data_IF_618218283705
#
_entry.id   IF_618218283705
#
_cell.length_a   1.000
_cell.length_b   1.000
_cell.length_c   1.000
_cell.angle_alpha   90.00
_cell.angle_beta   90.00
_cell.angle_gamma   90.00
#
_symmetry.space_group_name_H-M   'P 1'
#
loop_
_entity.id
_entity.type
_entity.pdbx_description
1 polymer ?
#
# COMPACT_ATOMS: atom_id res chain seq x y z
N UNK A 1 7.07 -29.04 16.58
CA UNK A 1 5.54 -28.88 16.52
C UNK A 1 5.36 -27.41 16.95
N UNK A 2 5.43 -26.68 18.15
CA UNK A 2 5.24 -25.31 18.23
C UNK A 2 5.48 -24.32 17.32
N UNK A 3 6.60 -24.27 16.41
CA UNK A 3 6.72 -23.51 15.15
C UNK A 3 5.33 -23.29 14.05
N UNK A 4 5.08 -24.90 13.90
CA UNK A 4 3.98 -24.84 13.18
C UNK A 4 2.72 -24.51 13.74
N UNK A 5 2.44 -25.03 14.99
CA UNK A 5 1.11 -24.05 14.95
C UNK A 5 0.98 -22.82 15.38
N UNK A 6 2.03 -22.03 16.04
CA UNK A 6 2.13 -20.33 15.68
C UNK A 6 2.28 -20.07 14.21
N UNK A 7 2.57 -20.97 13.36
CA UNK A 7 2.40 -20.10 11.64
C UNK A 7 1.47 -20.27 11.07
N UNK A 8 0.38 -21.30 11.23
CA UNK A 8 -1.15 -21.51 11.27
C UNK A 8 -1.84 -20.78 11.75
N UNK A 9 -1.53 -20.63 13.16
CA UNK A 9 -2.43 -19.34 14.01
C UNK A 9 -1.93 -17.98 13.37
N UNK A 10 -0.85 -17.31 12.96
CA UNK A 10 -0.70 -15.86 12.34
C UNK A 10 -1.75 -15.88 10.92
N UNK A 11 -1.43 -16.82 10.26
CA UNK A 11 -2.32 -16.50 9.07
C UNK A 11 -3.83 -17.07 9.05
N UNK A 12 -4.32 -17.55 9.80
CA UNK A 12 -5.82 -17.66 10.47
C UNK A 12 -6.25 -15.73 10.57
N UNK A 13 -5.40 -15.29 11.63
CA UNK A 13 -5.53 -14.46 12.33
C UNK A 13 -5.70 -13.06 10.93
N UNK A 14 -4.59 -13.16 10.40
CA UNK A 14 -4.65 -12.02 8.81
C UNK A 14 -5.85 -12.72 7.70
N UNK A 15 -6.22 -14.33 7.67
CA UNK A 15 -7.23 -13.91 6.37
C UNK A 15 -8.62 -13.84 7.60
N UNK A 16 -8.87 -14.02 8.86
CA UNK A 16 -10.32 -13.49 9.34
C UNK A 16 -10.09 -12.22 9.47
N UNK A 17 -9.26 -11.63 9.74
CA UNK A 17 -9.12 -10.18 9.58
C UNK A 17 -9.18 -9.44 8.19
N UNK A 18 -8.94 -9.69 7.22
CA UNK A 18 -9.09 -9.50 5.91
C UNK A 18 -10.55 -9.76 5.09
N UNK A 19 -10.75 -10.62 5.72
CA UNK A 19 -12.14 -11.47 5.49
C UNK A 19 -13.45 -10.86 6.08
N UNK A 20 -13.53 -10.61 7.65
CA UNK A 20 -14.05 -9.74 8.49
C UNK A 20 -14.31 -8.27 8.03
N UNK A 21 -12.91 -7.52 7.64
CA UNK A 21 -12.77 -5.68 7.46
C UNK A 21 -12.42 -5.79 6.48
N UNK A 22 -12.35 -6.59 5.50
CA UNK A 22 -11.86 -6.55 3.78
C UNK A 22 -10.29 -5.75 4.08
N UNK A 23 -9.68 -5.62 4.81
CA UNK A 23 -8.45 -5.06 5.59
C UNK A 23 -7.49 -5.97 6.17
N UNK A 24 -6.10 -5.59 6.36
CA UNK A 24 -5.41 -5.89 7.66
C UNK A 24 -4.71 -5.41 8.23
N UNK A 25 -4.90 -4.40 8.72
CA UNK A 25 -4.53 -3.06 9.78
C UNK A 25 -2.86 -3.09 10.00
N UNK A 26 -2.19 -4.67 9.88
CA UNK A 26 -0.64 -4.37 10.04
C UNK A 26 0.30 -4.47 9.05
N UNK A 27 -0.77 -4.63 7.24
CA UNK A 27 -0.51 -4.47 6.19
C UNK A 27 -0.84 -3.29 5.94
N UNK A 28 0.10 -2.13 5.40
CA UNK A 28 -0.80 -0.94 5.30
C UNK A 28 0.69 0.53 4.72
N UNK A 29 0.30 1.19 4.15
CA UNK A 29 1.41 2.36 4.13
C UNK A 29 0.94 3.31 5.24
N UNK A 30 1.91 4.16 5.69
CA UNK A 30 2.01 5.75 7.12
C UNK A 30 1.59 6.88 6.14
N UNK A 31 1.41 7.69 7.02
CA UNK A 31 0.86 7.35 8.13
C UNK A 31 -0.42 7.34 7.76
N UNK A 32 -1.27 6.57 8.65
CA UNK A 32 -2.79 5.89 8.39
C UNK A 32 -3.48 6.98 9.74
N UNK A 33 -2.85 7.60 10.01
CA UNK A 33 -3.78 9.18 11.04
C UNK A 33 -3.04 10.08 11.08
N UNK A 34 -3.72 11.02 10.47
CA UNK A 34 -3.61 12.14 10.70
C UNK A 34 -4.23 13.14 12.41
N UNK A 35 -3.15 13.26 13.12
CA UNK A 35 -3.58 13.62 14.67
C UNK A 35 -3.20 15.21 14.56
N UNK A 36 -4.47 15.81 14.88
CA UNK A 36 -4.31 16.82 15.14
C UNK A 36 -5.05 17.26 16.61
N UNK A 37 -4.53 18.15 17.59
CA UNK A 37 -5.52 18.40 18.98
C UNK A 37 -5.97 17.72 19.33
N UNK A 38 -5.58 16.03 19.59
CA UNK A 38 -6.69 14.97 20.50
C UNK A 38 -7.70 14.43 19.01
N UNK A 39 -7.74 14.91 18.45
CA UNK A 39 -8.53 13.88 17.33
C UNK A 39 -7.49 13.38 16.19
N UNK A 40 -7.62 11.84 16.36
CA UNK A 40 -7.13 10.76 15.67
C UNK A 40 -8.50 10.52 14.82
N UNK A 41 -8.24 11.13 13.04
CA UNK A 41 -9.04 10.66 12.65
C UNK A 41 -8.14 9.57 11.34
N UNK A 42 -8.60 8.36 11.43
CA UNK A 42 -8.50 7.27 10.34
C UNK A 42 -8.64 7.72 8.78
N UNK A 43 -7.93 8.50 8.33
CA UNK A 43 -7.81 9.32 7.02
C UNK A 43 -7.19 8.26 6.78
N UNK A 44 -7.65 7.57 5.11
CA UNK A 44 -6.71 6.71 4.94
C UNK A 44 -5.25 7.13 4.54
N UNK A 45 -3.90 6.58 4.60
CA UNK A 45 -2.98 7.33 4.17
C UNK A 45 -2.71 8.42 2.95
N UNK A 46 -2.59 9.52 4.09
CA UNK A 46 -2.23 10.92 2.70
C UNK A 46 -1.45 11.54 3.23
N UNK A 47 -0.26 12.11 2.01
CA UNK A 47 0.76 12.53 2.52
C UNK A 47 0.40 14.29 1.24
N UNK A 48 1.36 15.53 2.02
CA UNK A 48 1.31 16.36 1.18
C UNK A 48 2.54 16.60 0.88
N UNK A 49 2.94 16.78 -0.15
CA UNK A 49 4.48 17.46 -0.61
C UNK A 49 4.71 18.69 -1.60
N UNK A 50 5.56 19.07 -0.98
CA UNK A 50 5.72 20.33 -2.42
C UNK A 50 6.85 19.70 -3.65
N UNK A 51 6.46 20.33 -4.54
CA UNK A 51 7.77 20.34 -5.71
C UNK A 51 8.99 20.32 -5.66
N UNK A 52 9.23 19.12 -6.11
CA UNK A 52 10.61 18.90 -5.67
C UNK A 52 11.44 18.13 -4.32
N UNK A 53 10.47 17.72 -3.65
CA UNK A 53 10.55 17.00 -2.52
C UNK A 53 10.80 15.08 -2.80
N UNK A 54 12.00 14.68 -2.75
CA UNK A 54 12.34 13.39 -3.15
C UNK A 54 11.28 12.27 -2.27
N UNK A 55 10.97 11.08 -2.49
CA UNK A 55 9.96 10.43 -1.88
C UNK A 55 11.21 9.41 -1.91
N UNK A 56 10.92 8.53 -0.34
CA UNK A 56 11.79 7.02 -0.47
C UNK A 56 10.66 6.20 -0.05
N UNK A 57 11.03 4.72 -0.22
CA UNK A 57 10.36 3.31 0.00
C UNK A 57 10.93 3.04 0.98
N UNK A 58 10.17 3.06 2.32
CA UNK A 58 11.04 1.68 3.24
C UNK A 58 9.74 0.76 3.30
N UNK A 59 10.80 -0.64 3.34
CA UNK A 59 9.65 -1.85 3.48
C UNK A 59 9.72 -2.05 4.99
N UNK A 60 8.97 -1.48 6.07
CA UNK A 60 9.46 -2.38 7.91
C UNK A 60 9.15 -3.59 7.62
N UNK A 61 8.31 -4.28 6.90
CA UNK A 61 7.28 -5.42 6.90
C UNK A 61 8.58 -6.83 6.52
N UNK A 62 7.84 -8.06 6.59
CA UNK A 62 8.90 -9.26 6.17
C UNK A 62 8.37 -10.08 4.91
N UNK A 63 7.84 -8.81 3.99
CA UNK A 63 6.90 -9.49 2.89
C UNK A 63 7.46 -8.11 1.86
N UNK A 64 7.60 -8.79 0.33
CA UNK A 64 7.46 -7.88 -0.74
C UNK A 64 6.62 -7.51 -0.53
N UNK A 65 6.59 -5.52 -0.96
CA UNK A 65 5.63 -4.59 -1.08
C UNK A 65 5.37 -4.31 -3.02
N UNK A 66 4.42 -3.19 -2.95
CA UNK A 66 4.64 -2.26 -4.48
C UNK A 66 4.32 -1.12 -3.63
N UNK A 67 4.35 -0.17 -4.81
CA UNK A 67 4.25 1.02 -4.60
C UNK A 67 4.01 1.50 -5.93
N UNK A 68 2.80 1.23 -6.18
CA UNK A 68 2.33 1.55 -7.71
C UNK A 68 1.29 2.42 -7.70
N UNK A 69 1.48 3.37 -8.54
CA UNK A 69 0.27 4.60 -8.67
C UNK A 69 -0.66 3.79 -9.83
N UNK A 70 -2.07 4.30 -9.53
CA UNK A 70 -3.04 3.95 -9.96
C UNK A 70 -3.83 5.10 -10.49
N UNK A 71 -4.96 5.02 -11.41
CA UNK A 71 -5.80 5.89 -11.91
C UNK A 71 -7.11 5.65 -10.77
N UNK A 72 -7.19 4.46 -10.59
CA UNK A 72 -8.35 4.20 -9.27
C UNK A 72 -8.00 2.97 -8.91
N UNK A 73 -8.19 3.08 -7.14
CA UNK A 73 -7.76 1.73 -6.76
C UNK A 73 -8.35 0.42 -6.93
N UNK A 74 -7.99 -0.61 -6.83
CA UNK A 74 -8.42 -1.79 -7.55
C UNK A 74 -8.17 -3.44 -6.78
N UNK A 75 -7.94 -4.59 -7.35
CA UNK A 75 -7.26 -5.88 -6.51
C UNK A 75 -5.71 -5.23 -6.92
N UNK A 76 -5.29 -6.75 -6.95
CA UNK A 76 -3.68 -6.79 -6.83
C UNK A 76 -3.53 -7.80 -7.74
N UNK A 77 -2.34 -8.51 -7.70
CA UNK A 77 -1.39 -9.83 -8.30
C UNK A 77 -2.06 -11.26 -8.26
N UNK A 78 -2.80 -11.17 -7.12
CA UNK A 78 -3.23 -12.13 -6.29
C UNK A 78 -4.64 -12.45 -5.65
N UNK A 79 -5.18 -13.23 -6.57
CA UNK A 79 -6.93 -13.35 -7.19
C UNK A 79 -7.42 -14.04 -5.73
N UNK A 80 -6.90 -14.39 -4.72
CA UNK A 80 -7.79 -15.01 -3.64
C UNK A 80 -7.43 -13.39 -2.63
N UNK A 81 -6.91 -12.78 -2.27
CA UNK A 81 -6.50 -11.51 -1.55
C UNK A 81 -6.95 -10.27 -2.18
N UNK A 82 -7.62 -9.92 -3.49
CA UNK A 82 -8.59 -9.88 -4.05
C UNK A 82 -10.41 -9.78 -3.79
N UNK A 83 -10.43 -10.75 -3.79
CA UNK A 83 -11.92 -11.67 -3.02
C UNK A 83 -11.96 -11.43 -1.78
N UNK A 84 -11.39 -11.91 -0.58
CA UNK A 84 -11.21 -11.65 0.83
C UNK A 84 -10.80 -10.09 1.34
N UNK A 85 -10.47 -9.18 0.54
CA UNK A 85 -10.58 -7.30 0.20
C UNK A 85 -11.55 -6.85 -0.14
N UNK A 86 -11.64 -7.76 -0.73
CA UNK A 86 -13.45 -6.98 -1.44
C UNK A 86 -12.92 -5.78 -3.04
N UNK A 87 -11.85 -6.59 -3.65
CA UNK A 87 -11.25 -5.72 -4.57
C UNK A 87 -11.02 -6.69 -5.69
N UNK A 88 -12.13 -7.12 -6.70
CA UNK A 88 -12.01 -8.61 -7.43
C UNK A 88 -12.02 -8.23 -8.62
N UNK A 89 -11.29 -7.13 -9.09
CA UNK A 89 -11.27 -6.77 -10.38
C UNK A 89 -9.47 -5.74 -10.30
N UNK A 90 -8.71 -6.82 -10.79
CA UNK A 90 -7.38 -5.55 -10.32
C UNK A 90 -7.05 -4.53 -11.08
N UNK A 91 -6.51 -3.64 -10.49
CA UNK A 91 -6.14 -2.29 -10.98
C UNK A 91 -5.28 -2.65 -12.57
N UNK A 92 -5.25 -2.10 -13.32
CA UNK A 92 -4.63 -2.11 -14.92
C UNK A 92 -3.48 -2.14 -14.99
N UNK A 93 -2.66 -1.22 -13.96
CA UNK A 93 -1.10 -1.24 -13.67
C UNK A 93 -0.67 -2.08 -12.61
N UNK A 94 -1.56 -2.60 -11.92
CA UNK A 94 -0.98 -4.08 -10.92
C UNK A 94 -1.07 -5.34 -12.18
N UNK A 95 -1.26 -4.66 -13.38
CA UNK A 95 -1.09 -5.76 -14.69
C UNK A 95 0.08 -5.92 -15.67
N UNK A 96 0.98 -4.99 -14.93
CA UNK A 96 2.31 -4.68 -16.01
C UNK A 96 3.24 -5.01 -15.09
N UNK A 97 4.55 -4.99 -15.81
CA UNK A 97 5.83 -4.92 -15.22
C UNK A 97 6.24 -4.22 -14.01
N UNK A 98 7.05 -4.41 -13.05
CA UNK A 98 7.88 -3.88 -12.66
C UNK A 98 8.51 -2.07 -13.35
N UNK A 99 8.31 -0.68 -13.02
CA UNK A 99 8.22 0.22 -14.13
C UNK A 99 8.57 1.40 -13.18
N UNK A 100 8.87 2.88 -13.41
CA UNK A 100 8.96 3.93 -12.86
C UNK A 100 7.72 3.95 -11.65
N UNK A 101 6.51 3.83 -11.61
CA UNK A 101 5.47 3.79 -10.57
C UNK A 101 4.88 2.52 -10.82
N UNK A 102 5.67 1.31 -10.89
CA UNK A 102 4.84 0.50 -9.91
C UNK A 102 6.64 -0.50 -9.51
N UNK A 103 6.73 0.37 -8.44
CA UNK A 103 8.14 0.12 -7.71
C UNK A 103 7.70 -1.26 -6.69
N UNK A 104 9.08 -2.26 -6.81
CA UNK A 104 8.99 -3.51 -6.00
C UNK A 104 9.65 -3.26 -4.91
N UNK A 105 9.18 -3.44 -3.70
CA UNK A 105 10.53 -3.12 -2.59
C UNK A 105 10.24 -4.37 -1.69
N UNK A 106 11.46 -4.76 -1.47
CA UNK A 106 11.55 -6.03 -0.78
C UNK A 106 11.67 -6.28 0.74
N UNK A 107 11.55 -7.00 1.38
CA UNK A 107 11.27 -7.51 2.54
C UNK A 107 12.70 -6.63 3.43
N UNK A 108 12.50 -5.30 4.38
CA UNK A 108 13.10 -5.13 5.12
C UNK A 108 14.34 -3.80 4.08
N UNK A 109 13.92 -3.89 2.67
CA UNK A 109 14.38 -2.70 1.99
C UNK A 109 13.80 -1.27 1.84
N UNK A 110 14.68 -0.57 1.20
CA UNK A 110 14.52 0.89 1.08
C UNK A 110 15.04 1.26 -0.23
N UNK A 111 13.71 1.84 -1.04
CA UNK A 111 13.91 1.85 -2.40
C UNK A 111 13.93 3.55 -2.60
N UNK A 112 14.42 3.73 -3.84
CA UNK A 112 14.30 5.13 -4.15
C UNK A 112 12.85 5.45 -4.58
N UNK A 113 11.96 6.25 -4.41
CA UNK A 113 10.70 7.15 -4.95
C UNK A 113 10.76 8.04 -5.75
N UNK A 114 9.62 7.70 -6.09
CA UNK A 114 9.02 9.60 -7.65
C UNK A 114 9.52 10.74 -6.82
N UNK A 115 10.10 11.74 -7.31
CA UNK A 115 10.53 12.96 -7.25
C UNK A 115 9.23 14.01 -6.81
N UNK A 116 8.17 14.52 -6.07
CA UNK A 116 7.55 15.30 -6.17
C UNK A 116 7.31 16.32 -7.37
N UNK A 117 6.16 16.55 -8.35
CA UNK A 117 5.89 17.46 -9.53
C UNK A 117 7.29 16.99 -10.44
N UNK A 118 7.72 15.27 -10.79
CA UNK A 118 7.64 14.44 -11.93
C UNK A 118 6.42 14.13 -12.69
N UNK A 119 6.86 13.67 -13.61
CA UNK A 119 6.18 12.75 -14.52
C UNK A 119 5.74 12.07 -13.74
N UNK A 120 5.83 11.14 -13.06
CA UNK A 120 5.94 10.20 -12.15
C UNK A 120 4.93 10.19 -10.92
N UNK A 121 5.19 11.24 -10.23
CA UNK A 121 4.34 12.05 -9.27
C UNK A 121 3.93 13.89 -9.30
N UNK A 122 3.15 14.13 -10.54
CA UNK A 122 2.81 14.60 -10.95
C UNK A 122 1.87 16.12 -9.90
N UNK A 123 2.70 17.31 -10.34
CA UNK A 123 1.63 18.26 -9.12
C UNK A 123 -0.52 18.13 -9.19
N UNK A 124 -0.53 17.75 -8.38
CA UNK A 124 -2.20 17.27 -7.68
C UNK A 124 -2.18 16.19 -6.91
N UNK A 125 -3.69 15.49 -7.37
CA UNK A 125 -3.67 14.35 -6.47
C UNK A 125 -3.38 12.78 -7.20
N UNK A 126 -2.77 12.22 -6.52
CA UNK A 126 -2.59 10.47 -7.21
C UNK A 126 -2.82 10.05 -6.56
N UNK A 127 -3.08 8.72 -6.32
CA UNK A 127 -3.42 6.91 -5.70
C UNK A 127 -2.72 5.75 -5.66
N UNK A 128 -1.96 5.65 -4.88
CA UNK A 128 -1.14 4.70 -5.11
C UNK A 128 -1.55 4.10 -3.89
N UNK A 129 -1.35 2.11 -4.28
CA UNK A 129 -1.57 0.97 -4.15
C UNK A 129 -0.50 0.11 -3.91
N UNK A 130 -0.47 -1.23 -3.47
CA UNK A 130 0.33 -2.04 -3.06
C UNK A 130 -0.83 -2.92 -3.83
N UNK A 131 -0.10 -4.06 -5.15
CA UNK A 131 -0.60 -4.84 -5.88
C UNK A 131 -0.35 -6.24 -4.99
N UNK A 132 0.27 -5.99 -3.78
CA UNK A 132 0.87 -7.79 -3.51
C UNK A 132 -0.83 -7.47 -2.51
N UNK A 133 -1.01 -6.11 -1.68
CA UNK A 133 -1.96 -6.23 -0.86
C UNK A 133 -2.97 -5.10 -1.09
N UNK A 134 -4.42 -5.22 -1.81
CA UNK A 134 -4.71 -4.16 -3.00
C UNK A 134 -5.38 -3.23 -1.79
N UNK A 135 -6.02 -3.64 -0.31
CA UNK A 135 -6.04 -2.59 0.73
C UNK A 135 -4.80 -2.01 1.21
N UNK A 136 -3.82 -2.16 0.87
CA UNK A 136 -2.78 -1.07 1.06
C UNK A 136 -2.91 0.32 -0.06
N UNK A 137 -3.31 1.35 0.40
CA UNK A 137 -4.06 2.39 0.19
C UNK A 137 -3.39 3.85 0.27
N UNK A 138 -2.84 4.48 -0.44
CA UNK A 138 -2.63 5.87 0.09
C UNK A 138 -2.68 6.73 -1.25
N UNK A 139 -3.12 7.97 -0.44
CA UNK A 139 -3.05 9.48 -1.85
C UNK A 139 -2.20 10.56 -1.36
N UNK A 140 -1.63 10.64 -2.40
CA UNK A 140 -0.21 11.68 -2.53
C UNK A 140 -0.56 13.14 -3.03
N UNK A 141 -1.00 14.19 -2.51
CA UNK A 141 -0.93 15.30 -2.76
C UNK A 141 0.29 16.34 -2.99
N UNK A 142 0.33 17.29 -4.28
CA UNK A 142 2.05 17.54 -4.44
C UNK A 142 1.35 19.06 -4.81
N UNK A 143 2.05 19.73 -3.77
CA UNK A 143 1.72 21.64 -4.27
C UNK A 143 2.57 21.82 -5.05
#
# INVERSE_FOLDING_TARGET
MQAWSAWNHKVQVFIAELQSDHIAGAWRFNPLLNASAGTFQLTGATVSLDSGQTTTLQNTGGETHTFTKVATFGGGFIPPLNQLSGNPVPAPECLQPANATNIFVEAGATEAGPTAGSDQLPVGTTNWECCVHPWMRMTIEVH
#
